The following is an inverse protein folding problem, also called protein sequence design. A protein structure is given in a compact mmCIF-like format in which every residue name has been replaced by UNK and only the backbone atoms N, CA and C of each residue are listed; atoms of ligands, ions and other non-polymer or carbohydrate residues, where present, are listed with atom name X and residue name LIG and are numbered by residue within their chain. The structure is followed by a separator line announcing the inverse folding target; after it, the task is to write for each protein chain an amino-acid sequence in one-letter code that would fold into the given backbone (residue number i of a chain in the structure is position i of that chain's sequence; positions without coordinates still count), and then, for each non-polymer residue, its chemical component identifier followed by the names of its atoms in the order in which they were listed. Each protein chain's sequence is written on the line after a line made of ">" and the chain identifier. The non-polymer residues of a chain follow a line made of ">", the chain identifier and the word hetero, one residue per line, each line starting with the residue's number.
data_IF_989523664364
#
_entry.id   IF_989523664364
#
_cell.length_a   1.000
_cell.length_b   1.000
_cell.length_c   1.000
_cell.angle_alpha   90.00
_cell.angle_beta   90.00
_cell.angle_gamma   90.00
#
_symmetry.space_group_name_H-M   'P 1'
#
loop_
_entity.id
_entity.type
_entity.pdbx_description
1 polymer ?
#
# COMPACT_ATOMS: atom_id res chain seq x y z
N UNK A 1 26.67 24.51 5.23
CA UNK A 1 28.19 23.90 5.83
C UNK A 1 27.93 22.46 5.84
N UNK A 2 28.30 21.72 5.93
CA UNK A 2 27.99 20.16 5.91
C UNK A 2 29.87 19.53 6.95
N UNK A 3 30.12 20.62 7.16
CA UNK A 3 31.68 19.98 7.47
C UNK A 3 31.84 19.38 9.07
N UNK A 4 30.45 19.33 9.72
CA UNK A 4 29.95 18.74 11.12
C UNK A 4 28.89 17.60 11.19
N UNK A 5 28.48 17.33 9.84
CA UNK A 5 27.21 16.69 9.46
C UNK A 5 27.90 15.24 9.23
N UNK A 6 26.98 13.70 9.98
CA UNK A 6 27.77 12.93 9.84
C UNK A 6 26.53 11.91 8.71
N UNK A 7 26.00 13.07 8.27
CA UNK A 7 24.40 12.32 6.62
C UNK A 7 23.82 13.41 6.78
N UNK A 8 23.08 13.04 5.74
CA UNK A 8 22.34 14.26 5.09
C UNK A 8 20.63 13.37 4.91
N UNK A 9 19.46 14.08 4.52
CA UNK A 9 17.94 14.09 4.23
C UNK A 9 17.71 14.74 2.93
N UNK A 10 18.13 14.27 1.66
CA UNK A 10 17.64 14.71 0.18
C UNK A 10 15.83 14.21 0.40
N UNK A 11 14.98 15.11 0.08
CA UNK A 11 13.63 14.94 -0.50
C UNK A 11 13.70 14.36 -0.96
N UNK A 12 12.25 13.11 -1.07
CA UNK A 12 12.22 12.23 -2.06
C UNK A 12 12.92 11.38 -2.84
N UNK A 13 13.74 11.40 -1.92
CA UNK A 13 15.26 10.37 -1.89
C UNK A 13 15.81 8.95 -1.25
N UNK A 14 16.07 9.88 -0.06
CA UNK A 14 16.38 9.53 0.86
C UNK A 14 17.44 10.06 1.83
N UNK A 15 18.27 8.83 2.53
CA UNK A 15 18.78 9.50 3.30
C UNK A 15 21.18 9.11 2.89
N UNK A 16 22.00 9.71 3.27
CA UNK A 16 22.93 9.24 2.90
C UNK A 16 24.21 9.71 3.83
N UNK A 17 25.08 8.77 4.67
CA UNK A 17 25.66 8.80 5.50
C UNK A 17 27.19 8.52 5.23
N UNK A 18 28.36 9.37 5.74
CA UNK A 18 30.03 8.77 5.88
C UNK A 18 30.20 8.64 6.75
N UNK A 19 31.49 8.60 6.77
CA UNK A 19 32.62 8.43 8.16
C UNK A 19 34.25 8.68 7.51
N UNK A 20 35.11 8.20 7.98
CA UNK A 20 36.86 8.04 8.28
C UNK A 20 36.53 6.85 7.92
N UNK A 21 35.94 5.81 8.43
CA UNK A 21 36.35 4.46 7.72
C UNK A 21 35.27 3.74 7.70
N UNK A 22 34.78 3.10 6.40
CA UNK A 22 33.80 2.07 6.42
C UNK A 22 32.96 1.52 7.75
N UNK A 23 33.48 1.71 8.76
CA UNK A 23 33.04 0.85 10.11
C UNK A 23 32.62 2.14 10.50
N UNK A 24 32.93 3.71 10.58
CA UNK A 24 32.63 4.69 11.20
C UNK A 24 31.14 4.81 10.79
N UNK A 25 31.01 4.81 8.73
CA UNK A 25 30.28 5.07 7.98
C UNK A 25 28.91 4.32 8.04
N UNK A 26 29.12 2.86 8.22
CA UNK A 26 28.17 2.12 9.00
C UNK A 26 27.27 2.18 10.31
N UNK A 27 27.76 2.91 11.02
CA UNK A 27 27.49 2.95 12.16
C UNK A 27 26.84 3.94 12.50
N UNK A 28 27.17 5.44 11.77
CA UNK A 28 26.71 6.23 11.24
C UNK A 28 25.60 6.01 10.39
N UNK A 29 25.21 5.01 9.75
CA UNK A 29 24.21 4.86 8.79
C UNK A 29 22.81 4.64 9.84
N UNK A 30 23.39 3.52 10.90
CA UNK A 30 22.85 2.62 11.92
C UNK A 30 21.92 3.76 13.30
N UNK A 31 22.89 4.27 13.16
CA UNK A 31 22.56 5.36 14.42
C UNK A 31 21.55 6.69 13.68
N UNK A 32 21.57 7.15 12.94
CA UNK A 32 20.49 8.18 12.03
C UNK A 32 19.25 7.27 11.90
N UNK A 33 19.53 6.08 11.08
CA UNK A 33 18.00 5.71 10.67
C UNK A 33 17.19 5.68 11.94
N UNK A 34 18.01 4.47 12.61
CA UNK A 34 17.09 4.63 14.39
C UNK A 34 16.66 6.07 14.73
N UNK A 35 17.63 6.76 15.25
CA UNK A 35 17.07 8.22 15.31
C UNK A 35 15.62 8.60 14.94
N UNK A 36 15.69 8.75 13.71
CA UNK A 36 14.60 9.47 12.76
C UNK A 36 13.78 8.31 13.09
N UNK A 37 13.66 6.89 13.02
CA UNK A 37 13.16 5.33 13.19
C UNK A 37 11.98 6.14 14.60
N UNK A 38 12.65 6.52 15.55
CA UNK A 38 12.43 6.35 17.16
C UNK A 38 11.14 8.30 16.76
N UNK A 39 11.81 9.16 16.69
CA UNK A 39 11.07 10.07 16.33
C UNK A 39 9.38 9.89 15.52
N UNK A 40 9.94 9.16 14.47
CA UNK A 40 8.23 9.17 14.02
C UNK A 40 7.66 8.09 14.84
N UNK A 41 8.05 7.18 15.17
CA UNK A 41 7.62 5.96 15.94
C UNK A 41 6.60 6.85 17.68
N UNK A 42 7.50 7.79 18.04
CA UNK A 42 7.38 8.57 18.62
C UNK A 42 5.60 9.55 18.92
N UNK A 43 5.82 10.03 17.15
CA UNK A 43 4.27 10.55 16.73
C UNK A 43 3.52 9.49 16.38
N UNK A 44 3.59 8.44 16.08
CA UNK A 44 2.66 7.47 15.92
C UNK A 44 2.38 7.30 17.07
N UNK A 45 3.08 7.15 18.46
CA UNK A 45 2.41 6.78 19.32
C UNK A 45 1.62 7.55 20.53
N UNK A 46 1.68 9.07 20.05
CA UNK A 46 0.84 10.31 20.49
C UNK A 46 0.04 10.50 19.61
N UNK A 47 -0.31 9.86 18.44
CA UNK A 47 -1.56 10.39 17.51
C UNK A 47 -2.35 9.05 18.04
N UNK A 48 -1.33 8.05 18.47
CA UNK A 48 -2.40 6.78 18.87
C UNK A 48 -3.66 6.02 18.12
N UNK A 49 -5.02 6.00 18.35
CA UNK A 49 -5.78 5.23 17.89
C UNK A 49 -6.55 6.56 16.38
N UNK A 50 -6.13 7.75 16.47
CA UNK A 50 -6.65 8.44 15.83
C UNK A 50 -5.60 8.51 14.41
N UNK A 51 -4.82 7.93 14.35
CA UNK A 51 -3.99 7.64 13.23
C UNK A 51 -4.66 7.23 11.83
N UNK A 52 -4.59 7.54 10.44
CA UNK A 52 -5.57 7.51 9.40
C UNK A 52 -7.05 8.06 9.54
N UNK A 53 -7.33 9.14 10.47
CA UNK A 53 -8.43 9.68 10.93
C UNK A 53 -9.79 8.51 12.00
N UNK A 54 -8.69 7.63 13.15
CA UNK A 54 -9.11 6.68 13.57
C UNK A 54 -9.82 5.68 12.79
N UNK A 55 -10.80 4.85 13.86
CA UNK A 55 -11.71 3.33 13.34
C UNK A 55 -12.58 4.06 13.08
N UNK A 56 -13.01 3.02 11.65
CA UNK A 56 -14.26 2.97 10.64
C UNK A 56 -15.05 2.01 10.96
N UNK A 57 -13.99 0.66 10.82
CA UNK A 57 -14.68 -0.75 10.61
C UNK A 57 -14.12 -1.59 12.31
N UNK A 58 -15.03 -2.00 12.12
CA UNK A 58 -14.32 -3.13 13.67
C UNK A 58 -14.16 -4.86 13.19
N UNK A 59 -13.10 -5.30 13.55
CA UNK A 59 -12.61 -6.47 13.02
C UNK A 59 -13.61 -7.69 13.90
N UNK A 60 -14.15 -8.43 12.70
CA UNK A 60 -15.07 -9.35 13.48
C UNK A 60 -14.63 -10.44 13.60
N UNK A 61 -15.61 -11.48 14.85
CA UNK A 61 -14.69 -12.29 15.32
C UNK A 61 -14.41 -13.61 14.93
N UNK A 62 -15.53 -13.66 13.77
CA UNK A 62 -15.51 -14.73 12.67
C UNK A 62 -14.71 -14.14 11.43
N UNK A 63 -13.71 -13.41 11.53
CA UNK A 63 -13.31 -12.90 9.97
C UNK A 63 -12.19 -14.14 9.60
N UNK A 64 -11.71 -15.40 10.14
CA UNK A 64 -11.60 -16.46 9.56
C UNK A 64 -12.11 -17.21 8.23
N UNK A 65 -13.62 -17.23 9.21
CA UNK A 65 -14.49 -18.37 8.63
C UNK A 65 -15.21 -17.65 7.35
N UNK A 66 -15.23 -16.26 7.87
CA UNK A 66 -15.57 -15.28 6.44
C UNK A 66 -14.45 -15.58 5.16
N UNK A 67 -13.40 -15.04 5.37
CA UNK A 67 -11.57 -15.40 4.86
C UNK A 67 -12.00 -16.74 3.51
N UNK A 68 -12.26 -17.89 4.48
CA UNK A 68 -12.75 -18.95 3.49
C UNK A 68 -13.33 -18.77 2.96
N UNK A 69 -14.52 -18.52 2.20
CA UNK A 69 -15.52 -17.78 1.51
C UNK A 69 -15.01 -16.82 0.76
N UNK A 70 -14.82 -15.39 0.94
CA UNK A 70 -14.16 -14.68 0.55
C UNK A 70 -12.47 -15.21 -0.86
N UNK A 71 -11.79 -15.59 -0.05
CA UNK A 71 -10.33 -16.37 -0.79
C UNK A 71 -10.73 -17.12 -1.98
N UNK A 72 -11.67 -17.48 -1.84
CA UNK A 72 -12.06 -18.41 -3.23
C UNK A 72 -12.88 -18.40 -3.79
N UNK A 73 -13.82 -16.94 -3.82
CA UNK A 73 -14.53 -16.47 -4.61
C UNK A 73 -14.00 -14.93 -5.33
N UNK A 74 -12.83 -14.43 -4.56
CA UNK A 74 -12.02 -13.57 -5.11
C UNK A 74 -10.95 -13.73 -6.52
N UNK A 75 -10.32 -14.83 -5.65
CA UNK A 75 -9.50 -15.37 -6.63
C UNK A 75 -10.13 -16.13 -7.65
N UNK A 76 -11.43 -16.35 -8.02
CA UNK A 76 -12.53 -17.17 -9.16
C UNK A 76 -12.45 -15.83 -10.29
N UNK A 77 -12.70 -14.48 -9.48
CA UNK A 77 -12.78 -13.48 -9.98
C UNK A 77 -11.23 -13.24 -11.03
N UNK A 78 -10.42 -12.93 -10.29
CA UNK A 78 -9.33 -12.51 -10.45
C UNK A 78 -8.60 -13.34 -11.36
N UNK A 79 -8.68 -14.68 -11.71
CA UNK A 79 -8.35 -15.58 -12.27
C UNK A 79 -8.21 -15.53 -13.91
N UNK A 80 -9.38 -15.52 -14.22
CA UNK A 80 -9.53 -15.08 -15.81
C UNK A 80 -8.80 -16.17 -16.80
N UNK A 81 -8.94 -17.19 -16.36
CA UNK A 81 -8.46 -18.47 -17.26
C UNK A 81 -6.44 -18.67 -16.42
N UNK A 82 -6.00 -18.02 -15.74
CA UNK A 82 -4.49 -18.35 -15.00
C UNK A 82 -4.96 -18.39 -14.09
N UNK A 83 -3.90 -19.70 -13.55
CA UNK A 83 -4.45 -19.84 -12.20
C UNK A 83 -3.48 -18.39 -10.84
N UNK A 84 -4.17 -18.52 -10.25
CA UNK A 84 -3.47 -17.37 -9.08
C UNK A 84 -3.64 -18.08 -7.95
N UNK A 85 -2.79 -17.94 -7.00
CA UNK A 85 -2.51 -18.26 -5.42
C UNK A 85 -2.97 -16.78 -4.58
N UNK A 86 -4.20 -17.20 -3.89
CA UNK A 86 -4.27 -15.89 -2.73
C UNK A 86 -3.40 -15.94 -1.32
N UNK A 87 -3.29 -15.47 -0.81
CA UNK A 87 -2.87 -14.75 0.23
C UNK A 87 -3.17 -13.98 1.04
N UNK A 88 -3.46 -14.72 2.45
CA UNK A 88 -3.86 -13.09 3.61
C UNK A 88 -2.77 -12.77 4.24
N UNK A 89 -2.60 -11.58 4.69
CA UNK A 89 -2.11 -10.68 5.32
C UNK A 89 -2.69 -10.35 6.66
N UNK A 90 -1.99 -10.80 7.99
CA UNK A 90 -2.20 -10.80 9.36
C UNK A 90 -1.10 -9.78 9.96
N UNK A 91 -1.08 -8.45 9.86
CA UNK A 91 -0.61 -7.39 10.47
C UNK A 91 -1.42 -6.85 11.56
N UNK A 92 -1.00 -6.15 12.43
CA UNK A 92 -1.59 -5.04 13.56
C UNK A 92 -1.37 -3.76 12.61
N UNK A 93 -0.61 -3.48 12.00
CA UNK A 93 -0.52 -1.82 11.19
C UNK A 93 -1.60 -2.04 10.04
N UNK A 94 -1.30 -3.41 9.01
CA UNK A 94 -2.64 -3.97 7.76
C UNK A 94 -3.79 -3.52 8.77
N UNK A 95 -4.50 -4.07 9.76
CA UNK A 95 -5.80 -4.21 10.18
C UNK A 95 -6.12 -2.51 10.92
N UNK A 96 -5.14 -1.70 11.63
CA UNK A 96 -5.49 -0.59 11.78
C UNK A 96 -5.55 0.13 10.69
N UNK A 97 -4.89 0.63 9.60
CA UNK A 97 -5.24 0.93 8.66
C UNK A 97 -5.97 0.72 7.42
N UNK A 98 -6.70 -0.55 7.55
CA UNK A 98 -7.63 -1.16 6.95
C UNK A 98 -8.79 -0.70 7.06
N UNK A 99 -9.02 -0.83 8.51
CA UNK A 99 -10.31 -0.32 9.26
C UNK A 99 -10.39 0.78 9.76
N UNK A 100 -9.55 2.19 9.12
CA UNK A 100 -9.68 3.43 8.95
C UNK A 100 -10.44 4.06 8.52
N UNK A 101 -10.71 5.46 8.88
CA UNK A 101 -11.44 6.49 8.28
C UNK A 101 -11.00 6.53 6.79
N UNK A 102 -9.67 7.05 6.92
CA UNK A 102 -9.34 7.59 5.75
C UNK A 102 -8.27 6.02 4.97
N UNK A 103 -8.69 5.02 5.27
CA UNK A 103 -7.97 4.05 4.05
C UNK A 103 -7.94 3.60 2.90
N UNK A 104 -9.27 3.75 2.62
CA UNK A 104 -9.34 4.60 1.07
C UNK A 104 -8.75 5.27 -0.08
N UNK A 105 -9.27 6.40 1.03
CA UNK A 105 -8.07 7.93 -0.01
C UNK A 105 -6.93 7.67 0.25
N UNK A 106 -6.18 6.74 1.03
CA UNK A 106 -4.75 6.97 1.12
C UNK A 106 -4.48 5.83 0.28
N UNK A 107 -5.09 4.41 0.35
CA UNK A 107 -5.27 3.52 -0.75
C UNK A 107 -5.19 4.01 -2.39
N UNK A 108 -5.86 4.79 -2.61
CA UNK A 108 -6.14 5.23 -3.49
C UNK A 108 -5.11 6.35 -4.15
N UNK A 109 -4.08 6.79 -2.94
CA UNK A 109 -2.86 7.30 -3.19
C UNK A 109 -2.05 7.10 -4.41
N UNK A 110 -1.88 5.50 -4.37
CA UNK A 110 -0.74 4.67 -4.81
C UNK A 110 0.18 4.33 -3.61
N UNK A 111 1.18 4.22 -4.14
CA UNK A 111 2.79 4.01 -3.50
C UNK A 111 3.53 5.11 -3.58
N UNK A 112 4.60 5.39 -2.49
CA UNK A 112 5.99 6.71 -2.61
C UNK A 112 6.83 5.73 -3.49
N UNK A 113 7.00 4.58 -3.56
CA UNK A 113 8.17 3.67 -3.93
C UNK A 113 8.05 2.65 -5.25
N UNK A 114 8.86 3.39 -5.92
CA UNK A 114 8.98 3.01 -7.25
C UNK A 114 9.02 1.12 -7.48
N UNK A 115 9.48 0.59 -6.61
CA UNK A 115 10.00 -1.25 -6.27
C UNK A 115 8.48 -1.49 -6.17
N UNK A 116 7.45 -1.04 -5.25
CA UNK A 116 6.69 -1.42 -5.48
C UNK A 116 4.75 -1.94 -6.36
N UNK A 117 5.54 -0.93 -7.87
CA UNK A 117 4.47 -1.16 -8.72
C UNK A 117 4.40 -1.96 -9.53
N UNK A 118 5.62 -3.01 -9.83
CA UNK A 118 5.80 -3.89 -10.51
C UNK A 118 5.19 -5.44 -9.33
N UNK A 119 4.78 -4.71 -7.91
CA UNK A 119 4.19 -6.08 -7.20
C UNK A 119 2.81 -5.70 -7.22
N UNK A 120 2.57 -4.78 -6.58
CA UNK A 120 1.36 -4.01 -6.08
C UNK A 120 0.38 -3.58 -7.22
N UNK A 121 1.20 -2.99 -8.10
CA UNK A 121 0.31 -2.32 -9.38
C UNK A 121 0.27 -0.64 -8.91
N UNK A 122 -0.53 -0.06 -9.53
CA UNK A 122 -0.45 1.71 -9.35
C UNK A 122 -1.32 1.99 -7.92
N UNK A 123 -2.90 1.04 -7.91
CA UNK A 123 -3.54 1.08 -6.60
C UNK A 123 -3.76 -0.26 -6.43
N UNK A 124 -4.42 -0.74 -5.05
CA UNK A 124 -5.20 -1.91 -4.33
C UNK A 124 -6.77 -1.42 -4.52
N UNK A 125 -6.94 -2.88 -5.55
CA UNK A 125 -8.71 -2.88 -5.21
C UNK A 125 -9.67 -2.65 -3.63
N UNK A 126 -9.78 -1.83 -3.28
CA UNK A 126 -10.92 -1.24 -1.75
C UNK A 126 -12.28 -1.68 -2.03
N UNK A 127 -12.57 -2.85 -1.27
CA UNK A 127 -14.04 -3.03 -1.16
C UNK A 127 -14.51 -2.23 0.31
N UNK A 128 -15.33 -1.27 0.08
CA UNK A 128 -16.05 -0.80 1.19
C UNK A 128 -17.47 -1.21 1.15
N UNK A 129 -16.89 -2.16 1.93
CA UNK A 129 -18.20 -3.44 2.96
C UNK A 129 -17.95 -3.21 4.13
N UNK A 130 -19.10 -3.22 4.61
CA UNK A 130 -19.35 -4.00 6.18
C UNK A 130 -19.46 -5.12 6.82
N UNK A 131 -18.26 -6.38 7.26
CA UNK A 131 -19.01 -7.16 7.48
C UNK A 131 -19.93 -7.10 8.70
N UNK A 132 -19.95 -6.20 9.73
CA UNK A 132 -21.17 -6.23 10.54
C UNK A 132 -22.37 -5.99 10.58
N UNK A 133 -22.90 -6.10 9.30
CA UNK A 133 -24.21 -4.77 8.55
C UNK A 133 -24.12 -5.50 7.54
N UNK A 134 -23.46 -5.88 6.82
CA UNK A 134 -23.91 -6.79 5.08
C UNK A 134 -23.50 -8.46 4.70
N UNK A 135 -24.44 -8.80 4.52
CA UNK A 135 -24.29 -10.72 4.26
C UNK A 135 -22.95 -10.95 2.96
N UNK A 136 -22.54 -12.03 2.61
CA UNK A 136 -22.40 -12.32 1.61
C UNK A 136 -22.28 -12.13 0.27
N UNK A 137 -24.05 -12.41 0.17
CA UNK A 137 -24.35 -11.94 -0.96
C UNK A 137 -24.03 -10.77 -1.26
N UNK A 138 -24.43 -9.72 -0.50
CA UNK A 138 -23.98 -8.03 -0.68
C UNK A 138 -22.64 -8.14 -1.15
N UNK A 139 -21.44 -8.78 -0.65
CA UNK A 139 -20.14 -9.10 -0.71
C UNK A 139 -19.64 -9.03 -2.57
N UNK A 140 -20.35 -10.32 -2.75
CA UNK A 140 -20.34 -10.36 -3.98
C UNK A 140 -21.34 -9.57 -4.77
N UNK A 141 -21.92 -9.04 -4.84
CA UNK A 141 -22.08 -8.04 -6.04
C UNK A 141 -21.24 -6.50 -5.59
N UNK A 142 -21.22 -5.77 -4.24
CA UNK A 142 -20.14 -5.10 -4.62
C UNK A 142 -18.84 -5.42 -4.91
N UNK A 143 -18.18 -6.04 -4.82
CA UNK A 143 -17.11 -7.23 -5.20
C UNK A 143 -16.67 -7.25 -6.88
N UNK A 144 -17.62 -7.65 -6.97
CA UNK A 144 -17.83 -7.37 -9.17
C UNK A 144 -18.14 -6.43 -9.78
N UNK A 145 -19.04 -5.22 -8.61
CA UNK A 145 -18.88 -4.10 -9.32
C UNK A 145 -17.79 -3.09 -9.45
N UNK A 146 -17.10 -3.07 -8.29
CA UNK A 146 -16.03 -2.67 -8.26
C UNK A 146 -14.49 -3.34 -8.48
N UNK A 147 -14.94 -4.41 -9.32
CA UNK A 147 -13.35 -4.98 -10.20
C UNK A 147 -13.42 -4.34 -11.29
N UNK A 148 -15.05 -4.02 -11.64
CA UNK A 148 -15.53 -4.12 -13.31
C UNK A 148 -14.88 -1.99 -13.41
N UNK A 149 -15.11 -1.44 -12.29
CA UNK A 149 -14.50 -0.02 -12.17
C UNK A 149 -13.03 0.08 -12.08
N UNK A 150 -12.51 -0.92 -10.84
CA UNK A 150 -10.97 -1.13 -11.54
C UNK A 150 -10.65 -1.88 -12.56
N UNK A 151 -11.05 -2.28 -12.96
CA UNK A 151 -10.54 -2.59 -14.69
C UNK A 151 -10.84 -1.26 -15.73
N UNK A 152 -11.68 -0.68 -15.47
CA UNK A 152 -11.81 0.34 -16.47
C UNK A 152 -10.99 1.58 -16.51
N UNK A 153 -10.40 1.78 -14.53
CA UNK A 153 -9.54 2.65 -14.89
C UNK A 153 -8.38 2.30 -15.03
N UNK A 154 -7.57 1.03 -14.45
CA UNK A 154 -6.56 0.42 -14.87
C UNK A 154 -5.92 0.72 -16.53
N UNK A 155 -7.59 0.47 -17.61
CA UNK A 155 -6.89 0.42 -18.97
C UNK A 155 -7.06 1.76 -19.28
N UNK A 156 -7.70 2.88 -18.57
CA UNK A 156 -7.64 4.42 -18.97
C UNK A 156 -6.15 4.93 -18.06
N UNK A 157 -5.29 4.18 -17.21
CA UNK A 157 -4.14 4.64 -16.71
C UNK A 157 -3.58 4.15 -17.98
N UNK A 158 -3.30 3.07 -18.31
CA UNK A 158 -2.45 2.30 -19.52
C UNK A 158 -2.36 3.34 -20.64
N UNK A 159 -4.32 3.73 -21.10
CA UNK A 159 -3.51 4.47 -22.27
C UNK A 159 -3.75 5.84 -22.31
N UNK A 160 -3.62 6.42 -20.94
CA UNK A 160 -3.22 7.85 -20.81
C UNK A 160 -1.81 8.11 -20.92
N UNK A 161 -0.82 6.98 -20.39
CA UNK A 161 0.23 6.94 -20.22
C UNK A 161 1.30 6.43 -21.39
N UNK A 162 0.81 5.31 -21.72
CA UNK A 162 1.42 4.75 -23.09
C UNK A 162 2.42 5.90 -23.99
N UNK A 163 3.10 5.38 -24.84
CA UNK A 163 3.89 5.33 -25.96
C UNK A 163 3.75 4.20 -26.90
N UNK A 164 4.35 4.83 -27.85
CA UNK A 164 4.61 3.66 -28.91
C UNK A 164 6.22 2.23 -29.38
N UNK A 165 6.62 2.92 -27.58
CA UNK A 165 7.15 1.75 -27.28
C UNK A 165 7.02 1.10 -26.40
N UNK A 166 6.05 1.09 -25.65
CA UNK A 166 5.16 0.80 -24.10
C UNK A 166 4.79 -0.91 -24.61
N UNK A 167 5.11 -1.63 -24.06
CA UNK A 167 4.66 -3.20 -23.97
C UNK A 167 3.06 -3.19 -23.81
N UNK A 168 2.48 -4.63 -24.43
CA UNK A 168 1.21 -4.18 -24.08
C UNK A 168 0.58 -3.98 -22.57
N UNK A 169 -0.89 -3.54 -22.26
CA UNK A 169 -1.63 -4.06 -21.22
C UNK A 169 -1.09 -4.72 -20.37
N UNK A 170 -0.62 -4.88 -19.42
CA UNK A 170 -1.02 -6.31 -18.26
C UNK A 170 -1.98 -6.38 -17.82
N UNK A 171 -2.68 -7.90 -17.66
CA UNK A 171 -4.02 -7.90 -17.19
C UNK A 171 -4.39 -7.10 -15.64
N UNK A 172 -5.81 -6.67 -16.36
CA UNK A 172 -6.30 -5.87 -15.42
C UNK A 172 -6.92 -6.05 -14.34
N UNK A 173 -6.29 -7.17 -13.78
CA UNK A 173 -6.59 -7.52 -12.56
C UNK A 173 -5.90 -7.17 -11.05
N UNK A 174 -6.64 -6.57 -10.03
CA UNK A 174 -5.76 -5.87 -9.12
C UNK A 174 -5.10 -7.20 -8.16
N UNK A 175 -3.59 -7.00 -7.78
CA UNK A 175 -2.56 -8.05 -7.06
C UNK A 175 -3.28 -7.79 -5.88
N UNK A 176 -3.61 -6.41 -5.12
CA UNK A 176 -3.74 -6.21 -4.09
C UNK A 176 -5.64 -6.03 -3.54
N UNK A 177 -5.83 -6.31 -2.97
CA UNK A 177 -7.28 -6.12 -2.20
C UNK A 177 -7.18 -6.03 -0.96
N UNK A 178 -8.28 -5.29 -0.35
CA UNK A 178 -8.78 -4.37 0.85
C UNK A 178 -10.33 -4.62 1.59
N UNK A 179 -10.10 -5.54 2.26
CA UNK A 179 -11.51 -5.64 2.38
C UNK A 179 -11.99 -5.24 4.09
N UNK A 180 -12.25 -4.15 4.63
CA UNK A 180 -11.78 -3.59 5.82
C UNK A 180 -13.16 -4.71 6.84
N UNK A 181 -12.71 -4.76 7.95
CA UNK A 181 -13.49 -5.82 8.96
C UNK A 181 -12.77 -7.25 8.76
N UNK A 182 -12.24 -7.64 7.50
CA UNK A 182 -11.67 -8.65 7.40
C UNK A 182 -10.22 -8.73 7.65
N UNK A 183 -9.32 -8.24 6.10
CA UNK A 183 -8.23 -8.36 5.75
C UNK A 183 -7.58 -7.69 4.42
N UNK A 184 -6.55 -8.19 4.29
CA UNK A 184 -6.29 -7.67 2.98
C UNK A 184 -5.21 -9.15 2.31
N UNK A 185 -5.83 -8.81 1.16
CA UNK A 185 -5.70 -10.04 0.32
C UNK A 185 -4.76 -9.52 -0.73
N UNK A 186 -3.65 -10.68 -1.54
CA UNK A 186 -2.79 -10.66 -1.80
C UNK A 186 -2.72 -11.89 -2.77
N UNK A 187 -2.48 -11.51 -4.19
CA UNK A 187 -2.63 -12.43 -5.00
C UNK A 187 -1.64 -12.42 -6.04
N UNK A 188 -1.02 -13.74 -6.41
CA UNK A 188 0.36 -13.88 -7.76
C UNK A 188 0.15 -15.62 -8.84
N UNK A 189 1.33 -15.53 -9.46
CA UNK A 189 1.24 -16.96 -9.85
C UNK A 189 1.68 -17.92 -9.09
N UNK A 190 2.09 -17.51 -7.76
CA UNK A 190 2.32 -18.36 -6.81
C UNK A 190 2.56 -17.95 -5.40
N UNK A 191 2.89 -19.13 -4.16
CA UNK A 191 2.55 -18.58 -2.77
C UNK A 191 3.76 -17.81 -2.59
N UNK A 192 4.92 -17.61 -3.10
CA UNK A 192 6.00 -16.94 -3.25
C UNK A 192 5.61 -15.26 -3.58
N UNK A 193 5.37 -15.22 -4.97
CA UNK A 193 4.65 -14.10 -5.23
C UNK A 193 3.70 -13.13 -4.61
N UNK A 194 2.56 -13.95 -4.13
CA UNK A 194 1.40 -13.42 -3.67
C UNK A 194 1.95 -12.81 -2.22
N UNK A 195 3.09 -13.84 -1.67
CA UNK A 195 3.21 -13.33 0.17
C UNK A 195 4.53 -11.95 0.19
N UNK A 196 4.68 -11.76 -0.88
CA UNK A 196 5.97 -10.48 -1.35
C UNK A 196 5.06 -9.54 -1.92
N UNK A 197 4.16 -9.72 -2.75
CA UNK A 197 3.04 -8.69 -3.08
C UNK A 197 2.39 -8.29 -1.62
N UNK A 198 2.19 -8.97 -0.70
CA UNK A 198 1.81 -8.94 0.81
C UNK A 198 2.81 -8.03 1.41
N UNK A 199 3.81 -8.54 1.32
CA UNK A 199 5.22 -7.73 2.44
C UNK A 199 5.50 -6.57 1.81
N UNK A 200 5.38 -5.95 0.76
CA UNK A 200 5.46 -4.56 -0.20
C UNK A 200 4.59 -4.02 0.31
N UNK A 201 3.09 -4.17 0.24
CA UNK A 201 2.15 -3.66 0.36
C UNK A 201 1.97 -3.09 2.18
N UNK A 202 2.37 -4.46 2.97
CA UNK A 202 2.50 -4.21 4.48
C UNK A 202 4.04 -2.45 4.78
N UNK A 203 5.28 -2.96 3.81
CA UNK A 203 6.10 -1.37 3.64
C UNK A 203 5.20 -0.08 3.60
N UNK A 204 3.91 -0.25 2.26
CA UNK A 204 3.82 0.88 1.79
C UNK A 204 2.67 1.40 3.21
N UNK A 205 1.74 0.76 3.79
CA UNK A 205 1.14 1.11 5.16
C UNK A 205 2.47 1.52 6.18
N UNK A 206 3.18 1.41 6.39
CA UNK A 206 4.04 1.61 7.24
C UNK A 206 4.05 3.09 6.64
N UNK A 207 5.05 3.36 5.37
CA UNK A 207 5.27 4.85 5.19
C UNK A 207 4.36 5.83 5.32
N UNK A 208 2.90 5.51 5.04
CA UNK A 208 1.77 6.05 4.98
C UNK A 208 1.64 6.56 5.88
N UNK A 209 1.92 5.74 6.93
CA UNK A 209 1.59 5.49 8.62
C UNK A 209 2.61 6.27 9.56
N UNK A 210 3.91 6.45 8.84
CA UNK A 210 5.23 7.49 9.43
C UNK A 210 4.41 8.92 9.04
N UNK A 211 4.09 9.02 7.34
CA UNK A 211 4.07 10.39 6.91
C UNK A 211 2.68 10.89 7.19
N UNK A 212 1.64 9.92 7.69
CA UNK A 212 0.47 10.59 8.37
C UNK A 212 0.87 11.33 9.83
N UNK A 213 1.55 10.09 10.74
CA UNK A 213 1.89 10.76 12.26
C UNK A 213 2.65 11.83 11.76
N UNK A 214 3.43 12.33 10.97
CA UNK A 214 4.33 13.72 10.53
C UNK A 214 3.34 14.57 10.33
N UNK A 215 2.21 14.26 9.48
CA UNK A 215 1.21 15.58 9.31
C UNK A 215 0.98 16.60 10.62
N UNK A 216 1.17 18.31 9.89
CA UNK A 216 0.60 19.03 11.16
C UNK A 216 -1.10 19.33 10.56
N UNK A 217 -1.52 19.21 12.11
CA UNK A 217 -3.25 19.98 12.05
C UNK A 217 -2.68 21.90 11.39
N UNK A 218 -2.98 22.06 10.23
CA UNK A 218 -2.99 23.26 9.79
C UNK A 218 -4.71 24.08 10.20
N UNK A 219 -4.97 25.30 10.78
CA UNK A 219 -5.86 25.49 11.86
C UNK A 219 -7.57 25.82 10.36
N UNK A 220 -8.14 25.43 10.62
CA UNK A 220 -9.51 25.16 9.92
C UNK A 220 -9.50 23.07 9.39
N UNK A 221 -9.63 22.30 10.39
CA UNK A 221 -9.89 21.20 9.45
C UNK A 221 -9.36 20.62 8.62
N UNK A 222 -8.23 21.10 7.68
CA UNK A 222 -7.62 20.36 6.77
C UNK A 222 -6.67 20.35 7.43
N UNK A 223 -6.66 18.42 7.50
CA UNK A 223 -5.32 17.52 8.05
C UNK A 223 -4.22 17.94 6.63
N UNK A 224 -3.01 18.25 6.80
CA UNK A 224 -2.16 18.46 5.84
C UNK A 224 -1.48 17.02 5.38
N UNK A 225 -1.72 16.06 4.75
CA UNK A 225 -0.99 14.81 4.66
C UNK A 225 0.52 14.96 3.86
N UNK A 226 1.29 14.50 4.73
CA UNK A 226 2.56 14.46 4.46
C UNK A 226 2.89 13.04 3.23
N UNK A 227 2.02 12.35 3.14
CA UNK A 227 1.77 11.38 2.25
C UNK A 227 2.07 11.98 0.72
N UNK A 228 3.09 11.52 -0.10
CA UNK A 228 2.97 12.03 -1.36
C UNK A 228 3.54 10.51 -2.33
N UNK A 229 2.21 9.52 -3.04
CA UNK A 229 2.29 8.81 -4.00
C UNK A 229 3.51 9.64 -5.20
N UNK A 230 4.03 8.79 -5.81
CA UNK A 230 4.28 8.68 -6.94
C UNK A 230 3.43 8.99 -7.66
N UNK A 231 3.29 9.68 -8.93
CA UNK A 231 2.54 10.29 -10.12
C UNK A 231 2.30 9.11 -10.98
N UNK A 232 1.09 8.90 -11.59
CA UNK A 232 0.41 8.02 -12.42
C UNK A 232 1.21 7.68 -13.87
N UNK A 233 2.10 8.95 -14.45
CA UNK A 233 3.02 8.68 -15.16
C UNK A 233 4.46 7.81 -15.34
N UNK A 234 5.52 8.30 -14.08
CA UNK A 234 6.49 7.53 -13.29
C UNK A 234 5.69 6.36 -12.44
N UNK A 235 4.76 6.11 -12.18
CA UNK A 235 4.39 4.79 -11.86
C UNK A 235 3.84 3.84 -13.19
N UNK A 236 3.92 4.32 -14.33
CA UNK A 236 3.53 3.90 -15.19
C UNK A 236 5.05 2.88 -16.15
N UNK A 237 5.77 4.07 -15.88
CA UNK A 237 7.19 4.15 -16.75
C UNK A 237 7.94 2.90 -16.03
N UNK A 238 7.57 2.79 -14.62
CA UNK A 238 8.09 1.70 -14.19
C UNK A 238 8.01 0.45 -13.99
N UNK A 239 5.91 0.55 -14.12
CA UNK A 239 5.29 -1.05 -14.09
C UNK A 239 5.50 -1.56 -15.58
N UNK A 240 5.70 -0.53 -16.18
CA UNK A 240 5.87 -1.23 -17.51
C UNK A 240 7.39 -1.18 -18.27
N UNK A 241 8.53 -0.86 -17.32
CA UNK A 241 9.68 -0.62 -17.72
C UNK A 241 10.04 -2.34 -18.44
N UNK A 242 10.27 -2.13 -19.48
CA UNK A 242 11.40 -3.36 -20.27
C UNK A 242 12.24 -4.22 -19.67
N UNK A 243 12.88 -3.95 -19.04
CA UNK A 243 14.03 -4.53 -18.05
C UNK A 243 13.31 -5.03 -16.52
N UNK A 244 12.06 -5.41 -16.41
CA UNK A 244 11.42 -5.77 -15.56
C UNK A 244 10.50 -7.15 -15.49
N UNK A 245 10.76 -7.55 -17.38
CA UNK A 245 9.96 -8.42 -17.48
C UNK A 245 10.53 -9.78 -17.62
#
# INVERSE_FOLDING_TARGET
>A
DITHADGLILASHGTFHWGETSNECYKNSIEITDEIGQYVNSKIKRIGGKIFGGKKYSLIKNSGELSKKIIPFIRGQLSQGLPLIGHIVIDKSVNRFINSKDAKKLAYLGTSCPDHFIRTKVRPLFIDWDPSKYDFNSFEKKFIQALEEYKKDYKRYYEENKDSFSPSIRPASPTVVIVPGIGLFTFGKSKKEARITGEFYINAIHVIEGATALSDKIENDQTYNNYVALPEKEAFDIEYWLLEE
#
